data_IF_786197285338
#
_entry.id   IF_786197285338
#
_cell.length_a   1.000
_cell.length_b   1.000
_cell.length_c   1.000
_cell.angle_alpha   90.00
_cell.angle_beta   90.00
_cell.angle_gamma   90.00
#
_symmetry.space_group_name_H-M   'P 1'
#
loop_
_entity.id
_entity.type
_entity.pdbx_description
1 polymer ?
#
# COMPACT_ATOMS: atom_id res chain seq x y z
N UNK A 1 3.26 -16.77 -1.70
CA UNK A 1 3.66 -15.85 -2.71
C UNK A 1 5.04 -15.59 -1.79
N UNK A 2 6.01 -16.46 -2.97
CA UNK A 2 7.62 -16.18 -2.14
C UNK A 2 7.78 -15.06 -1.95
N UNK A 3 9.25 -14.48 -1.71
CA UNK A 3 9.92 -13.36 -1.39
C UNK A 3 10.50 -12.69 -2.58
N UNK A 4 11.14 -13.76 -3.54
CA UNK A 4 11.81 -13.44 -5.03
C UNK A 4 10.54 -12.86 -6.27
N UNK A 5 9.33 -13.42 -5.72
CA UNK A 5 7.76 -13.28 -6.89
C UNK A 5 7.56 -11.39 -6.35
N UNK A 6 7.50 -11.65 -5.00
CA UNK A 6 7.13 -10.14 -4.37
C UNK A 6 7.62 -9.02 -4.87
N UNK A 7 9.53 -9.59 -5.32
CA UNK A 7 10.49 -8.80 -5.26
C UNK A 7 10.32 -8.07 -6.71
N UNK A 8 10.35 -9.40 -7.36
CA UNK A 8 10.13 -8.89 -8.95
C UNK A 8 8.96 -7.63 -9.18
N UNK A 9 7.95 -8.08 -8.75
CA UNK A 9 6.87 -7.43 -8.93
C UNK A 9 6.97 -5.77 -8.60
N UNK A 10 7.52 -5.58 -7.24
CA UNK A 10 8.29 -4.60 -6.63
C UNK A 10 9.27 -3.79 -7.51
N UNK A 11 10.02 -4.70 -8.31
CA UNK A 11 10.85 -3.92 -9.37
C UNK A 11 10.07 -3.58 -10.53
N UNK A 12 9.33 -4.61 -11.13
CA UNK A 12 8.61 -3.91 -12.25
C UNK A 12 7.42 -3.21 -12.27
N UNK A 13 7.15 -2.64 -11.16
CA UNK A 13 6.27 -1.36 -10.69
C UNK A 13 7.06 -0.11 -10.47
N UNK A 14 8.04 -0.03 -9.48
CA UNK A 14 8.98 0.86 -9.71
C UNK A 14 9.27 1.45 -10.84
N UNK A 15 9.76 0.61 -12.19
CA UNK A 15 9.67 1.17 -13.87
C UNK A 15 8.69 1.99 -14.28
N UNK A 16 7.29 1.52 -13.78
CA UNK A 16 6.03 1.81 -14.72
C UNK A 16 5.83 3.15 -13.80
N UNK A 17 6.52 3.27 -12.57
CA UNK A 17 5.84 4.64 -11.62
C UNK A 17 6.33 5.91 -12.13
N UNK A 18 5.06 6.83 -12.74
CA UNK A 18 5.83 8.29 -12.72
C UNK A 18 6.39 8.92 -11.68
N UNK A 19 7.29 8.86 -11.61
CA UNK A 19 8.66 8.96 -9.90
C UNK A 19 8.50 10.60 -9.65
N UNK A 20 7.85 11.44 -9.98
CA UNK A 20 8.00 12.48 -9.19
C UNK A 20 7.02 13.80 -9.49
N UNK A 21 6.26 14.03 -8.37
CA UNK A 21 5.65 15.34 -8.01
C UNK A 21 6.61 16.53 -8.93
N UNK A 22 6.26 17.40 -9.74
CA UNK A 22 6.64 18.46 -10.35
C UNK A 22 7.18 19.50 -8.95
N UNK A 23 8.50 20.60 -9.25
CA UNK A 23 8.47 21.38 -8.32
C UNK A 23 7.87 22.09 -7.30
N UNK A 24 6.89 22.70 -8.51
CA UNK A 24 5.55 23.56 -8.25
C UNK A 24 4.34 22.49 -7.41
N UNK A 25 3.99 21.25 -7.92
CA UNK A 25 3.59 20.38 -7.06
C UNK A 25 4.26 20.39 -5.31
N UNK A 26 5.58 19.74 -5.33
CA UNK A 26 5.99 19.61 -4.16
C UNK A 26 5.80 20.97 -3.32
N UNK A 27 6.02 22.44 -3.99
CA UNK A 27 5.64 23.63 -3.13
C UNK A 27 4.06 23.92 -2.97
N UNK A 28 3.35 23.37 -4.07
CA UNK A 28 1.74 23.55 -3.29
C UNK A 28 1.49 22.73 -2.33
N UNK A 29 1.98 21.00 -1.81
CA UNK A 29 2.29 20.13 -0.98
C UNK A 29 2.67 21.25 0.12
N UNK A 30 3.96 21.84 0.21
CA UNK A 30 4.54 21.83 1.37
C UNK A 30 3.76 23.52 1.45
N UNK A 31 3.12 24.51 0.67
CA UNK A 31 2.27 25.24 0.73
C UNK A 31 1.14 24.70 1.63
N UNK A 32 0.36 24.67 0.99
CA UNK A 32 -0.72 23.56 1.92
C UNK A 32 -0.44 22.99 2.86
N UNK A 33 0.26 22.35 3.44
CA UNK A 33 1.04 21.49 4.72
C UNK A 33 1.56 22.96 5.84
N UNK A 34 2.50 23.54 5.15
CA UNK A 34 2.47 24.66 6.16
C UNK A 34 1.35 25.96 6.58
N UNK A 35 0.52 25.81 5.75
CA UNK A 35 -0.85 26.90 6.20
C UNK A 35 -1.60 26.17 6.46
N UNK A 36 -1.97 24.77 6.77
CA UNK A 36 -2.71 23.93 7.16
C UNK A 36 -3.69 24.73 8.50
N UNK A 37 -4.34 25.65 8.18
CA UNK A 37 -5.65 26.00 8.64
C UNK A 37 -6.58 24.36 8.85
N UNK A 38 -7.49 24.00 9.80
CA UNK A 38 -8.54 23.06 9.93
C UNK A 38 -8.95 22.66 8.00
N UNK A 39 -8.87 21.36 8.32
CA UNK A 39 -9.05 20.33 7.34
C UNK A 39 -10.40 19.10 7.85
N UNK A 40 -10.66 18.59 7.02
CA UNK A 40 -12.06 17.53 7.07
C UNK A 40 -10.81 16.56 6.47
N UNK A 41 -11.25 15.46 7.03
CA UNK A 41 -10.19 14.17 6.76
C UNK A 41 -11.48 12.85 6.90
N UNK A 42 -11.57 12.09 5.98
CA UNK A 42 -12.80 11.13 6.12
C UNK A 42 -11.70 9.44 6.02
N UNK A 43 -12.38 8.43 6.46
CA UNK A 43 -12.26 7.04 6.34
C UNK A 43 -13.73 6.43 5.70
N UNK A 44 -13.76 5.58 5.10
CA UNK A 44 -14.88 4.79 4.70
C UNK A 44 -14.71 3.53 4.01
N UNK A 45 -15.09 2.41 3.99
CA UNK A 45 -15.29 0.94 3.11
C UNK A 45 -16.46 0.81 2.02
N UNK A 46 -16.07 0.24 1.06
CA UNK A 46 -16.89 0.46 -0.09
C UNK A 46 -17.59 -1.32 -0.16
N UNK A 47 -18.41 -1.73 -0.11
CA UNK A 47 -18.65 -3.18 -0.74
C UNK A 47 -19.60 -3.04 -1.93
N UNK A 48 -19.02 -4.05 -2.99
CA UNK A 48 -19.43 -4.81 -4.22
C UNK A 48 -19.86 -6.54 -3.87
N UNK A 49 -20.99 -6.51 -3.74
CA UNK A 49 -21.30 -8.55 -3.12
C UNK A 49 -22.26 -8.90 -4.87
N UNK A 50 -22.23 -8.18 -5.55
CA UNK A 50 -23.11 -9.20 -6.68
C UNK A 50 -24.86 -8.39 -6.54
N UNK A 51 -25.17 -8.06 -5.22
CA UNK A 51 -26.62 -7.67 -5.44
C UNK A 51 -26.77 -6.38 -6.69
N UNK A 52 -27.95 -5.65 -6.17
CA UNK A 52 -28.66 -4.66 -6.97
C UNK A 52 -28.04 -3.47 -6.44
N UNK A 53 -27.26 -3.23 -5.39
CA UNK A 53 -26.56 -2.13 -4.68
C UNK A 53 -25.46 -2.52 -4.02
N UNK A 54 -24.56 -1.44 -4.41
CA UNK A 54 -23.30 -1.19 -3.98
C UNK A 54 -23.40 -0.50 -2.66
N UNK A 55 -22.87 -0.71 -1.31
CA UNK A 55 -22.70 -0.40 -0.22
C UNK A 55 -21.24 0.76 0.39
N UNK A 56 -21.46 1.88 0.33
CA UNK A 56 -20.87 2.85 1.17
C UNK A 56 -20.87 2.51 3.24
N UNK A 57 -19.55 2.16 3.54
CA UNK A 57 -19.92 1.38 5.09
C UNK A 57 -18.71 2.44 5.63
N UNK A 58 -18.73 2.40 6.99
CA UNK A 58 -18.13 3.10 8.16
C UNK A 58 -17.35 4.57 7.93
N UNK A 59 -18.62 4.96 7.44
CA UNK A 59 -18.22 6.39 6.98
C UNK A 59 -18.21 7.78 8.15
N UNK A 60 -16.97 7.78 8.53
CA UNK A 60 -16.40 8.64 9.73
C UNK A 60 -15.76 9.93 8.80
N UNK A 61 -16.28 11.14 9.31
CA UNK A 61 -15.59 12.39 8.78
C UNK A 61 -15.80 13.25 10.30
N UNK A 62 -14.34 13.27 10.02
CA UNK A 62 -13.57 14.57 11.18
C UNK A 62 -13.05 15.54 10.13
N UNK A 63 -12.22 16.44 11.55
CA UNK A 63 -11.22 17.46 11.62
C UNK A 63 -10.62 17.40 11.99
N UNK A 64 -9.14 17.32 11.10
CA UNK A 64 -7.73 17.53 11.13
C UNK A 64 -7.10 18.95 11.21
N UNK A 65 -5.76 18.98 11.52
CA UNK A 65 -5.17 20.42 11.72
C UNK A 65 -5.11 21.25 12.58
N UNK A 66 -4.82 22.25 12.85
CA UNK A 66 -4.97 23.33 13.88
C UNK A 66 -5.70 24.31 13.73
N UNK A 67 -6.36 24.52 14.50
CA UNK A 67 -7.11 26.00 14.89
C UNK A 67 -6.36 26.64 15.97
N UNK A 68 -6.71 28.04 15.36
CA UNK A 68 -5.77 29.25 16.40
C UNK A 68 -4.32 29.21 17.15
N UNK A 69 -3.67 28.17 16.32
CA UNK A 69 -2.18 27.97 16.99
C UNK A 69 -2.14 26.61 17.62
N UNK A 70 -3.82 26.14 18.44
CA UNK A 70 -3.74 24.77 19.45
C UNK A 70 -4.11 24.13 18.36
N UNK A 71 -3.38 23.12 18.66
CA UNK A 71 -3.47 21.42 17.72
C UNK A 71 -5.15 20.92 17.94
N UNK A 72 -5.94 21.00 16.94
CA UNK A 72 -7.05 20.60 16.94
C UNK A 72 -5.96 18.89 16.36
N UNK A 73 -6.64 17.90 16.99
CA UNK A 73 -5.69 16.53 17.26
C UNK A 73 -4.87 16.21 15.69
N UNK A 74 -3.69 16.30 15.74
CA UNK A 74 -3.23 16.32 14.37
C UNK A 74 -3.31 15.29 13.62
N UNK A 75 -3.19 15.04 11.97
CA UNK A 75 -3.77 14.43 11.15
C UNK A 75 -3.20 13.27 11.28
N UNK A 76 -1.82 12.85 11.68
CA UNK A 76 -1.25 11.97 11.72
C UNK A 76 -1.35 11.41 13.05
N UNK A 77 -2.14 12.13 14.16
CA UNK A 77 -1.98 11.74 15.41
C UNK A 77 -3.24 11.07 15.68
N UNK A 78 -3.78 11.35 14.34
CA UNK A 78 -5.43 10.80 14.20
C UNK A 78 -5.43 9.68 14.15
N UNK A 79 -5.55 9.43 12.66
CA UNK A 79 -5.03 8.02 11.82
C UNK A 79 -3.48 7.31 11.96
N UNK A 80 -3.72 6.76 13.39
CA UNK A 80 -3.52 6.07 14.09
C UNK A 80 -3.60 4.83 14.01
N UNK A 81 -2.65 3.25 14.88
CA UNK A 81 -2.94 2.39 14.66
C UNK A 81 -4.48 2.21 15.94
N UNK A 82 -4.62 2.86 16.79
CA UNK A 82 -5.73 2.08 17.95
C UNK A 82 -6.99 3.38 16.95
N UNK A 83 -7.27 4.73 16.55
CA UNK A 83 -8.17 4.86 15.70
C UNK A 83 -8.67 3.80 14.78
N UNK A 84 -7.62 3.40 13.86
CA UNK A 84 -7.91 2.23 13.01
C UNK A 84 -8.74 1.08 13.80
N UNK A 85 -7.77 0.57 14.34
CA UNK A 85 -8.58 -0.80 14.95
C UNK A 85 -9.90 -0.35 15.47
N UNK A 86 -11.00 0.45 16.47
CA UNK A 86 -11.93 1.01 16.69
C UNK A 86 -12.63 0.81 14.98
N UNK A 87 -12.21 2.00 14.14
CA UNK A 87 -13.15 1.95 13.10
C UNK A 87 -13.07 0.71 12.32
N UNK A 88 -12.26 -0.15 12.03
CA UNK A 88 -12.28 -1.42 11.51
C UNK A 88 -13.57 -2.47 12.42
N UNK A 89 -13.72 -2.72 13.71
CA UNK A 89 -14.24 -3.35 14.17
C UNK A 89 -15.67 -2.67 13.85
N UNK A 90 -16.09 -1.35 13.84
CA UNK A 90 -17.38 -1.09 13.02
C UNK A 90 -17.64 -1.82 11.77
N UNK A 91 -16.40 -0.96 11.01
CA UNK A 91 -16.93 -1.43 9.82
C UNK A 91 -17.07 -3.10 9.51
N UNK A 92 -16.64 -3.91 10.47
CA UNK A 92 -17.14 -5.00 10.57
C UNK A 92 -18.65 -5.59 11.20
N UNK A 93 -19.12 -4.75 11.70
CA UNK A 93 -20.44 -5.14 12.37
C UNK A 93 -21.42 -4.30 11.39
N UNK A 94 -20.75 -3.24 10.98
CA UNK A 94 -22.05 -2.87 9.46
C UNK A 94 -21.86 -3.86 8.71
N UNK A 95 -20.58 -4.33 8.08
CA UNK A 95 -21.07 -5.86 6.85
C UNK A 95 -21.96 -6.50 7.48
N UNK A 96 -21.48 -7.47 8.58
CA UNK A 96 -22.72 -8.38 9.44
C UNK A 96 -23.67 -7.83 9.40
N UNK A 97 -24.36 -6.58 9.69
CA UNK A 97 -25.63 -6.12 9.43
C UNK A 97 -25.82 -6.52 8.25
N UNK A 98 -25.58 -6.18 7.76
CA UNK A 98 -25.81 -6.39 5.38
C UNK A 98 -25.89 -7.85 5.46
N UNK A 99 -25.65 -8.94 6.99
CA UNK A 99 -26.00 -10.52 6.30
C UNK A 99 -24.73 -11.21 5.90
N UNK A 100 -23.62 -10.48 5.69
CA UNK A 100 -22.12 -11.08 5.07
C UNK A 100 -21.41 -11.76 6.67
N UNK A 101 -21.48 -13.08 6.67
CA UNK A 101 -20.76 -13.74 7.51
C UNK A 101 -19.65 -14.28 6.92
N UNK A 102 -18.96 -13.49 6.00
CA UNK A 102 -17.85 -14.04 5.49
C UNK A 102 -17.54 -12.97 4.53
N UNK A 103 -16.49 -12.42 4.47
CA UNK A 103 -16.05 -10.69 3.92
C UNK A 103 -14.18 -10.99 3.67
N UNK A 104 -14.22 -10.16 1.96
CA UNK A 104 -12.69 -9.97 2.03
C UNK A 104 -12.07 -8.33 2.04
N UNK A 105 -11.47 -8.01 3.46
CA UNK A 105 -11.24 -6.99 3.08
C UNK A 105 -9.91 -6.48 2.40
N UNK A 106 -10.02 -5.87 1.26
CA UNK A 106 -8.96 -4.89 0.45
C UNK A 106 -8.21 -4.30 1.57
N UNK A 107 -7.42 -3.67 1.62
CA UNK A 107 -6.42 -2.65 2.05
C UNK A 107 -4.79 -2.16 1.67
N UNK A 108 -4.58 -1.27 1.53
CA UNK A 108 -3.11 -0.79 1.61
C UNK A 108 -2.12 -0.99 2.43
N UNK A 109 -1.15 -0.23 2.17
CA UNK A 109 -0.13 -1.38 3.26
C UNK A 109 0.24 0.28 4.50
N UNK A 110 -0.38 1.05 4.51
CA UNK A 110 -0.49 1.97 5.58
C UNK A 110 0.09 1.59 6.97
N UNK A 111 0.74 2.23 7.58
CA UNK A 111 1.90 1.60 8.61
C UNK A 111 0.99 1.69 9.99
N UNK A 112 -0.34 1.85 10.02
CA UNK A 112 -1.53 1.81 11.62
C UNK A 112 -2.31 0.43 10.94
N UNK A 113 -2.53 0.32 9.37
CA UNK A 113 -2.98 -0.94 9.00
C UNK A 113 -2.29 -2.24 9.15
N UNK A 114 -0.97 -2.36 9.38
CA UNK A 114 -0.25 -3.19 9.61
C UNK A 114 0.40 -3.27 11.79
N UNK A 115 -0.07 -2.86 12.12
CA UNK A 115 -0.26 -2.84 13.60
C UNK A 115 -0.36 -3.87 14.35
N UNK A 116 0.93 -4.34 15.13
CA UNK A 116 0.85 -5.99 15.76
C UNK A 116 0.73 -5.67 17.16
N UNK A 117 -0.22 -6.19 18.24
CA UNK A 117 -0.14 -6.63 19.50
C UNK A 117 0.21 -5.47 20.08
N UNK A 118 0.74 -4.89 21.49
CA UNK A 118 1.53 -3.96 21.81
C UNK A 118 2.47 -4.89 22.76
N UNK A 119 2.31 -6.74 22.92
CA UNK A 119 2.79 -7.55 23.46
C UNK A 119 4.05 -8.23 21.99
N UNK A 120 4.03 -7.66 21.06
CA UNK A 120 4.70 -8.45 19.94
C UNK A 120 6.32 -7.46 20.37
N UNK A 121 7.23 -8.56 20.17
CA UNK A 121 8.69 -7.66 20.60
C UNK A 121 8.92 -6.87 20.16
N UNK A 122 9.81 -5.97 19.98
CA UNK A 122 10.09 -4.94 19.61
C UNK A 122 11.95 -5.11 19.81
N UNK A 123 12.46 -4.03 18.46
CA UNK A 123 14.09 -3.79 18.48
C UNK A 123 14.69 -3.51 19.43
N UNK A 124 13.38 -2.40 20.25
CA UNK A 124 13.99 -1.72 20.95
C UNK A 124 14.02 -1.59 22.30
N UNK A 125 13.22 -3.52 22.54
CA UNK A 125 13.98 -4.37 23.87
C UNK A 125 14.74 -4.22 24.33
N UNK A 126 15.54 -4.80 25.90
CA UNK A 126 16.49 -4.90 26.22
C UNK A 126 17.01 -6.46 25.57
N UNK A 127 17.93 -6.57 26.00
CA UNK A 127 18.76 -7.99 25.70
C UNK A 127 17.72 -9.27 25.93
N UNK A 128 18.15 -9.17 27.46
CA UNK A 128 17.07 -10.45 28.12
C UNK A 128 15.67 -10.31 27.34
N UNK A 129 14.56 -9.39 27.73
CA UNK A 129 13.43 -9.47 27.21
C UNK A 129 13.05 -10.17 25.46
N UNK A 130 14.01 -9.30 24.93
CA UNK A 130 14.32 -10.57 23.76
C UNK A 130 15.07 -11.92 23.47
N UNK A 131 16.18 -12.27 24.32
CA UNK A 131 16.17 -13.76 24.61
C UNK A 131 14.75 -14.24 25.26
N UNK A 132 13.97 -13.45 26.16
CA UNK A 132 12.67 -14.20 26.79
C UNK A 132 11.75 -14.49 25.86
N UNK A 133 11.73 -13.12 25.13
CA UNK A 133 10.90 -13.72 23.83
C UNK A 133 11.05 -14.40 22.97
N UNK A 134 12.36 -14.53 22.75
CA UNK A 134 12.57 -16.26 21.72
C UNK A 134 12.44 -17.14 22.43
N UNK A 135 12.87 -17.28 23.65
CA UNK A 135 12.29 -18.55 24.29
C UNK A 135 10.63 -18.85 24.49
N UNK A 136 10.01 -17.59 24.80
CA UNK A 136 8.59 -18.01 24.29
C UNK A 136 7.58 -18.34 23.27
N UNK A 137 8.78 -18.48 22.22
CA UNK A 137 8.28 -18.31 20.66
C UNK A 137 9.44 -19.64 20.05
N UNK A 138 9.75 -20.71 21.10
CA UNK A 138 10.42 -21.66 21.21
C UNK A 138 11.50 -21.65 19.77
N UNK A 139 12.44 -20.59 20.03
CA UNK A 139 13.73 -20.09 19.11
C UNK A 139 14.83 -20.83 19.77
N UNK A 140 14.94 -21.65 20.30
CA UNK A 140 15.94 -22.85 20.46
C UNK A 140 16.95 -22.69 20.16
N UNK A 141 17.40 -21.56 18.54
CA UNK A 141 18.63 -22.19 17.71
C UNK A 141 19.22 -20.51 18.73
N UNK A 142 18.66 -19.63 19.31
CA UNK A 142 19.22 -18.36 19.74
C UNK A 142 19.81 -18.98 20.91
N UNK A 143 21.71 -18.67 21.06
CA UNK A 143 22.04 -18.84 22.66
C UNK A 143 21.63 -17.65 23.38
N UNK A 144 21.74 -17.87 24.97
CA UNK A 144 21.73 -16.37 25.55
C UNK A 144 22.80 -15.98 25.59
N UNK A 145 24.10 -15.93 24.88
CA UNK A 145 25.30 -15.35 24.99
C UNK A 145 25.29 -14.54 23.61
N UNK A 146 24.18 -14.42 22.79
CA UNK A 146 24.14 -14.25 21.51
C UNK A 146 24.53 -12.38 21.51
N UNK A 147 24.35 -11.76 20.43
CA UNK A 147 24.44 -10.57 20.60
C UNK A 147 23.19 -10.21 20.25
N UNK A 148 22.42 -9.31 21.03
CA UNK A 148 20.93 -8.23 20.72
C UNK A 148 20.99 -8.51 19.18
N UNK A 149 21.70 -7.63 18.55
CA UNK A 149 21.21 -7.73 16.76
C UNK A 149 21.04 -8.78 16.53
N UNK A 150 21.79 -10.37 16.63
CA UNK A 150 21.36 -11.92 16.21
C UNK A 150 20.11 -12.04 16.80
N UNK A 151 19.98 -12.09 17.82
CA UNK A 151 18.96 -12.26 18.34
C UNK A 151 17.17 -11.42 18.12
N UNK A 152 17.46 -10.40 17.80
CA UNK A 152 16.53 -9.83 17.53
C UNK A 152 16.12 -10.07 15.68
N UNK A 153 17.53 -9.96 15.15
CA UNK A 153 16.96 -10.58 13.57
C UNK A 153 16.66 -12.12 13.60
N UNK A 154 16.63 -12.77 14.44
CA UNK A 154 16.06 -14.01 14.17
C UNK A 154 14.20 -14.00 14.66
N UNK A 155 14.19 -13.09 15.85
CA UNK A 155 12.97 -12.89 16.21
C UNK A 155 12.03 -11.99 15.17
N UNK A 156 12.98 -11.24 14.82
CA UNK A 156 12.04 -10.30 13.90
C UNK A 156 11.29 -11.28 12.86
N UNK A 157 12.33 -11.87 11.94
CA UNK A 157 11.97 -12.71 11.09
C UNK A 157 10.79 -13.83 11.60
N UNK A 158 10.83 -14.58 12.70
CA UNK A 158 9.90 -15.48 12.87
C UNK A 158 7.78 -14.34 13.41
N UNK A 159 8.52 -13.23 14.02
CA UNK A 159 6.97 -11.85 14.25
C UNK A 159 6.62 -11.64 12.86
N UNK A 160 7.63 -11.32 12.15
CA UNK A 160 7.26 -11.17 10.41
C UNK A 160 6.74 -12.32 9.83
N UNK A 161 6.79 -13.34 10.03
CA UNK A 161 6.35 -14.74 9.24
C UNK A 161 4.77 -15.26 9.96
N UNK A 162 5.16 -14.91 11.29
CA UNK A 162 3.74 -15.97 12.23
C UNK A 162 2.95 -14.84 12.89
N UNK A 163 3.27 -13.81 12.93
CA UNK A 163 2.49 -12.57 13.83
C UNK A 163 1.79 -11.73 12.92
N UNK A 164 0.70 -12.12 12.86
CA UNK A 164 -0.29 -11.19 11.62
C UNK A 164 -0.57 -9.79 12.51
N UNK A 165 -0.81 -8.95 11.54
CA UNK A 165 -1.44 -7.49 12.39
C UNK A 165 -2.85 -7.48 12.80
N UNK A 166 -2.83 -6.67 14.19
CA UNK A 166 -4.34 -7.24 14.76
C UNK A 166 -5.71 -7.33 14.18
N UNK A 167 -5.81 -6.31 12.99
CA UNK A 167 -6.87 -6.02 12.14
C UNK A 167 -6.85 -7.56 11.39
N UNK A 168 -6.14 -8.26 10.98
CA UNK A 168 -5.98 -9.76 10.41
C UNK A 168 -6.77 -10.73 11.29
N UNK A 169 -6.75 -10.72 12.92
CA UNK A 169 -6.79 -11.19 13.97
C UNK A 169 -8.38 -11.01 13.86
N UNK A 170 -8.31 -9.85 14.30
CA UNK A 170 -9.89 -9.18 14.44
C UNK A 170 -10.87 -9.63 13.02
N UNK A 171 -10.69 -9.31 12.27
CA UNK A 171 -11.36 -10.40 11.17
C UNK A 171 -11.45 -11.37 10.90
N UNK A 172 -10.70 -11.87 11.22
CA UNK A 172 -10.48 -13.75 11.09
C UNK A 172 -11.04 -14.57 12.17
N UNK A 173 -10.99 -14.24 13.45
CA UNK A 173 -12.09 -14.58 14.35
C UNK A 173 -13.34 -14.38 14.01
N UNK A 174 -13.89 -12.96 13.30
CA UNK A 174 -15.22 -13.17 12.86
C UNK A 174 -15.49 -13.65 11.37
N UNK A 175 -14.52 -14.61 11.21
CA UNK A 175 -15.00 -15.32 9.67
C UNK A 175 -14.74 -14.37 8.21
N UNK A 176 -14.45 -13.49 8.66
CA UNK A 176 -13.72 -12.52 7.49
C UNK A 176 -11.72 -12.45 7.62
N UNK A 177 -11.39 -12.34 6.33
CA UNK A 177 -10.47 -12.46 5.50
C UNK A 177 -9.85 -10.62 5.66
N UNK A 178 -8.58 -10.65 5.67
CA UNK A 178 -7.66 -9.13 5.26
C UNK A 178 -7.19 -9.50 4.16
N UNK A 179 -6.99 -9.05 2.87
CA UNK A 179 -5.89 -8.69 2.07
C UNK A 179 -5.21 -7.33 1.87
N UNK A 180 -3.77 -7.15 1.62
CA UNK A 180 -3.02 -6.23 1.06
C UNK A 180 -2.66 -6.39 -0.42
N UNK A 181 -3.13 -5.24 -0.77
CA UNK A 181 -2.57 -4.74 -2.41
C UNK A 181 -0.99 -4.82 -1.95
N UNK A 182 -0.91 -5.23 -3.52
CA UNK A 182 1.08 -4.63 -3.99
C UNK A 182 1.29 -3.32 -3.91
N UNK A 183 2.32 -3.10 -2.41
CA UNK A 183 3.19 -1.52 -2.36
C UNK A 183 3.22 -0.47 -3.70
N UNK A 184 2.92 0.38 -3.52
CA UNK A 184 2.95 1.10 -4.54
C UNK A 184 1.80 1.36 -5.81
N UNK A 185 0.53 0.71 -6.08
CA UNK A 185 -0.63 0.50 -6.45
C UNK A 185 -1.52 1.17 -6.25
N UNK A 186 -1.44 2.44 -5.92
CA UNK A 186 -3.00 3.08 -5.81
C UNK A 186 -3.82 2.37 -6.82
N UNK A 187 -3.72 1.99 -7.70
CA UNK A 187 -4.92 1.82 -8.96
C UNK A 187 -5.71 0.35 -8.26
N UNK A 188 -4.73 -0.20 -7.67
CA UNK A 188 -5.56 -1.32 -7.26
C UNK A 188 -6.33 -1.20 -6.28
N UNK A 189 -6.72 -0.21 -5.29
CA UNK A 189 -7.43 0.33 -4.29
C UNK A 189 -8.50 1.22 -4.84
N UNK A 190 -9.70 0.50 -5.11
CA UNK A 190 -10.34 1.22 -5.66
C UNK A 190 -11.33 2.08 -4.75
N UNK A 191 -11.67 2.25 -3.56
CA UNK A 191 -11.35 3.59 -3.15
C UNK A 191 -11.08 4.77 -2.98
N UNK A 192 -9.36 4.72 -4.08
CA UNK A 192 -9.06 6.43 -4.16
C UNK A 192 -9.85 7.14 -5.43
N UNK A 193 -10.43 5.93 -6.17
CA UNK A 193 -11.26 6.59 -7.39
C UNK A 193 -12.92 7.01 -6.85
N UNK A 194 -13.46 6.32 -5.47
CA UNK A 194 -14.30 6.87 -4.86
C UNK A 194 -14.02 8.08 -4.42
N UNK A 195 -12.72 8.77 -3.44
CA UNK A 195 -12.27 9.43 -3.14
C UNK A 195 -11.99 10.59 -4.29
N UNK A 196 -11.52 10.32 -5.16
CA UNK A 196 -11.31 11.47 -6.48
C UNK A 196 -12.57 11.90 -6.55
N UNK A 197 -13.76 11.21 -7.30
CA UNK A 197 -15.22 11.60 -7.03
C UNK A 197 -15.81 12.32 -6.51
N UNK A 198 -15.52 11.99 -5.13
CA UNK A 198 -16.33 12.82 -4.28
C UNK A 198 -15.39 14.15 -3.80
N UNK A 199 -14.21 13.87 -3.83
CA UNK A 199 -13.48 15.52 -4.17
C UNK A 199 -13.49 16.22 -4.81
N UNK A 200 -13.61 15.62 -5.90
CA UNK A 200 -14.01 16.91 -7.51
C UNK A 200 -15.27 17.17 -7.21
N UNK A 201 -16.04 16.28 -6.71
CA UNK A 201 -17.74 17.14 -6.48
C UNK A 201 -17.81 18.00 -5.81
N UNK A 202 -16.81 18.27 -4.88
CA UNK A 202 -17.54 18.90 -3.47
C UNK A 202 -16.57 20.31 -4.20
N UNK A 203 -15.03 19.99 -4.86
CA UNK A 203 -13.98 21.10 -4.97
C UNK A 203 -14.79 21.89 -6.62
N UNK A 204 -15.42 21.01 -7.36
CA UNK A 204 -16.18 21.54 -8.39
C UNK A 204 -17.34 23.11 -7.87
N UNK A 205 -17.71 22.71 -6.68
CA UNK A 205 -18.84 23.77 -5.85
C UNK A 205 -18.02 24.67 -5.50
N UNK A 206 -16.63 24.69 -5.54
CA UNK A 206 -16.23 25.65 -4.73
C UNK A 206 -16.28 27.57 -5.14
N UNK A 207 -16.40 28.41 -4.26
CA UNK A 207 -16.13 29.74 -4.44
C UNK A 207 -15.34 30.18 -3.37
N UNK A 208 -15.16 31.68 -4.13
CA UNK A 208 -14.07 32.66 -2.97
C UNK A 208 -14.81 32.64 -1.38
N UNK A 209 -16.50 32.87 -1.30
CA UNK A 209 -16.95 32.81 -0.13
C UNK A 209 -17.12 31.10 0.95
N UNK A 210 -16.39 30.51 0.06
CA UNK A 210 -17.15 28.64 0.62
C UNK A 210 -16.15 28.98 1.98
N UNK A 211 -17.55 28.33 2.72
CA UNK A 211 -16.88 28.19 4.69
C UNK A 211 -16.75 26.71 4.77
N UNK A 212 -15.99 26.81 5.61
CA UNK A 212 -15.67 25.68 6.40
C UNK A 212 -16.40 24.42 6.84
N UNK A 213 -17.94 25.36 7.23
CA UNK A 213 -18.88 24.19 7.57
C UNK A 213 -19.78 23.84 6.02
N UNK A 214 -19.46 24.68 4.74
CA UNK A 214 -20.60 24.40 3.39
C UNK A 214 -19.66 23.14 2.88
N UNK A 215 -18.53 23.16 3.33
CA UNK A 215 -17.19 22.09 3.24
C UNK A 215 -17.89 20.88 3.45
N UNK A 216 -18.60 20.79 5.07
CA UNK A 216 -18.70 19.70 5.39
C UNK A 216 -19.99 19.10 4.63
N UNK A 217 -20.82 19.98 5.01
CA UNK A 217 -22.24 19.55 4.16
C UNK A 217 -22.38 19.07 2.70
N UNK A 218 -21.27 19.61 2.03
CA UNK A 218 -20.99 19.25 0.71
C UNK A 218 -20.72 17.92 0.76
N UNK A 219 -19.58 17.77 1.89
CA UNK A 219 -18.91 16.48 1.62
C UNK A 219 -19.90 15.67 2.21
N UNK A 220 -20.53 15.87 3.01
CA UNK A 220 -21.44 14.55 3.53
C UNK A 220 -22.50 14.22 2.66
N UNK A 221 -22.91 15.03 2.24
CA UNK A 221 -24.30 15.35 0.82
C UNK A 221 -23.26 14.23 -0.39
N UNK A 222 -22.36 14.64 -1.19
CA UNK A 222 -21.64 13.98 -1.68
C UNK A 222 -21.15 12.53 -1.65
N UNK A 223 -21.02 11.98 0.17
CA UNK A 223 -21.42 10.16 0.27
C UNK A 223 -22.29 9.89 0.37
N UNK A 224 -24.02 10.88 0.28
CA UNK A 224 -24.79 10.45 0.31
C UNK A 224 -25.47 9.99 -0.74
N UNK A 225 -25.05 10.79 -1.73
CA UNK A 225 -25.28 10.97 -3.68
C UNK A 225 -24.24 9.77 -4.45
N UNK A 226 -23.55 9.09 -3.43
CA UNK A 226 -22.88 8.07 -4.17
C UNK A 226 -23.50 7.00 -4.47
N UNK A 227 -23.71 6.88 -5.76
CA UNK A 227 -24.61 5.70 -6.35
C UNK A 227 -23.84 4.50 -6.71
N UNK A 228 -24.78 3.29 -6.30
CA UNK A 228 -24.27 2.36 -6.82
C UNK A 228 -23.59 1.76 -7.91
N UNK A 229 -24.10 2.25 -9.12
CA UNK A 229 -23.35 2.63 -10.56
C UNK A 229 -21.34 2.82 -10.03
N UNK A 230 -21.26 4.02 -9.66
CA UNK A 230 -20.04 4.88 -9.28
C UNK A 230 -19.17 3.59 -8.29
N UNK A 231 -19.71 3.30 -7.25
CA UNK A 231 -18.82 2.10 -6.67
C UNK A 231 -18.42 0.92 -7.24
N UNK A 232 -19.70 -0.01 -8.08
CA UNK A 232 -19.44 -0.84 -8.79
C UNK A 232 -18.21 -0.89 -9.83
N UNK A 233 -18.41 0.03 -10.67
CA UNK A 233 -17.34 0.13 -11.66
C UNK A 233 -16.00 0.65 -11.15
N UNK A 234 -15.76 1.32 -10.03
CA UNK A 234 -14.68 1.85 -9.19
C UNK A 234 -13.94 0.58 -9.06
N UNK A 235 -14.90 -0.58 -8.41
CA UNK A 235 -14.29 -2.31 -7.79
C UNK A 235 -13.54 -2.93 -9.20
N UNK A 236 -14.96 -2.74 -10.33
CA UNK A 236 -14.90 -3.51 -11.38
C UNK A 236 -13.25 -3.09 -11.99
N UNK A 237 -12.95 -1.65 -12.10
CA UNK A 237 -11.76 -1.08 -12.77
C UNK A 237 -10.71 -1.69 -12.06
N UNK A 238 -11.01 -1.33 -10.62
CA UNK A 238 -9.43 -2.10 -10.43
C UNK A 238 -9.24 -3.51 -10.46
N UNK A 239 -10.69 -4.29 -10.08
CA UNK A 239 -10.34 -5.88 -10.40
C UNK A 239 -9.84 -5.87 -11.79
N UNK A 240 -10.28 -5.56 -13.09
CA UNK A 240 -9.42 -5.84 -14.23
C UNK A 240 -8.15 -5.60 -14.18
N UNK A 241 -7.23 -4.38 -13.65
CA UNK A 241 -6.26 -4.08 -13.46
C UNK A 241 -5.47 -5.05 -12.78
N UNK A 242 -6.55 -6.09 -11.98
CA UNK A 242 -5.42 -6.78 -11.14
C UNK A 242 -5.60 -7.73 -11.97
N UNK A 243 -6.36 -8.27 -12.34
CA UNK A 243 -6.04 -9.72 -13.41
C UNK A 243 -5.34 -9.59 -14.35
N UNK A 244 -5.24 -8.10 -15.30
CA UNK A 244 -4.36 -7.73 -16.01
C UNK A 244 -3.00 -8.09 -15.68
N UNK A 245 -2.53 -7.55 -14.49
CA UNK A 245 -1.34 -7.91 -13.69
C UNK A 245 -0.87 -9.38 -13.17
N UNK A 246 -1.89 -9.99 -13.04
CA UNK A 246 -1.39 -11.59 -12.85
C UNK A 246 -1.13 -12.41 -13.91
N UNK A 247 -2.12 -11.57 -15.15
CA UNK A 247 -1.43 -12.40 -16.61
C UNK A 247 -0.06 -11.96 -16.90
N UNK A 248 0.45 -10.88 -17.38
CA UNK A 248 1.57 -10.16 -17.40
C UNK A 248 2.27 -11.10 -16.50
N UNK A 249 2.48 -11.07 -15.10
CA UNK A 249 3.32 -11.95 -14.29
C UNK A 249 3.29 -13.38 -14.21
N UNK A 250 2.19 -14.21 -14.87
CA UNK A 250 2.29 -15.32 -15.09
C UNK A 250 3.36 -15.54 -16.61
N UNK A 251 3.09 -14.66 -17.46
CA UNK A 251 3.54 -14.53 -18.44
C UNK A 251 5.08 -14.54 -18.48
N UNK A 252 5.24 -13.47 -17.45
CA UNK A 252 7.00 -13.10 -17.55
C UNK A 252 7.65 -14.37 -16.62
N UNK A 253 6.59 -15.51 -16.10
CA UNK A 253 7.60 -16.51 -15.11
C UNK A 253 7.43 -17.76 -15.89
N UNK A 254 6.38 -17.56 -17.13
CA UNK A 254 6.79 -18.45 -18.18
C UNK A 254 7.55 -18.59 -19.20
N UNK A 255 8.47 -17.76 -19.23
CA UNK A 255 9.29 -17.28 -20.08
C UNK A 255 10.47 -18.19 -20.02
N UNK A 256 11.20 -18.97 -20.92
CA UNK A 256 12.18 -19.08 -21.02
C UNK A 256 13.29 -18.20 -20.50
N UNK A 257 14.12 -18.54 -19.96
CA UNK A 257 15.36 -17.95 -19.83
C UNK A 257 16.00 -17.78 -20.79
N UNK A 258 16.37 -17.07 -21.72
CA UNK A 258 17.39 -16.94 -22.54
C UNK A 258 19.27 -17.05 -21.57
N UNK A 259 19.13 -18.08 -21.55
CA UNK A 259 20.73 -18.66 -21.42
C UNK A 259 21.70 -18.21 -22.61
N UNK A 260 22.36 -17.00 -22.70
CA UNK A 260 23.75 -17.16 -23.28
C UNK A 260 24.35 -18.83 -23.16
N UNK A 261 24.35 -19.41 -23.85
CA UNK A 261 25.16 -20.38 -24.11
C UNK A 261 25.66 -20.17 -25.60
N UNK A 262 26.98 -19.63 -25.61
CA UNK A 262 27.74 -19.27 -26.85
C UNK A 262 29.03 -20.16 -26.27
N UNK A 263 29.41 -21.40 -26.06
CA UNK A 263 30.55 -21.57 -26.22
C UNK A 263 31.17 -22.64 -27.43
N UNK A 264 31.49 -21.90 -28.02
CA UNK A 264 33.15 -22.48 -28.81
C UNK A 264 32.46 -23.66 -29.51
N UNK A 265 32.52 -22.78 -31.13
CA UNK A 265 32.69 -23.93 -32.26
C UNK A 265 34.07 -23.31 -33.06
N UNK A 266 35.54 -23.60 -32.65
CA UNK A 266 36.71 -23.85 -33.85
C UNK A 266 36.55 -24.56 -34.42
N UNK A 267 36.70 -23.88 -35.71
CA UNK A 267 36.89 -24.82 -36.87
C UNK A 267 37.81 -23.76 -37.64
N UNK A 268 39.13 -24.25 -37.69
CA UNK A 268 40.41 -23.93 -38.63
C UNK A 268 40.50 -24.08 -40.22
N UNK A 269 40.25 -22.98 -40.82
CA UNK A 269 41.19 -23.14 -42.29
C UNK A 269 41.82 -22.25 -43.02
N UNK A 270 42.45 -22.35 -43.08
CA UNK A 270 43.90 -21.35 -43.88
C UNK A 270 43.48 -21.21 -45.08
N UNK A 271 43.79 -20.17 -45.76
CA UNK A 271 44.27 -19.79 -46.94
C UNK A 271 44.16 -18.35 -47.20
N UNK A 272 45.29 -17.84 -47.49
CA UNK A 272 45.80 -16.88 -47.62
C UNK A 272 45.13 -15.72 -48.96
N UNK A 273 44.91 -14.53 -49.37
CA UNK A 273 45.62 -13.65 -49.85
C UNK A 273 46.21 -12.28 -49.85
N UNK A 274 47.34 -11.81 -50.25
CA UNK A 274 47.85 -10.28 -50.25
C UNK A 274 46.88 -9.45 -50.77
N UNK A 275 47.04 -7.87 -50.39
CA UNK A 275 47.92 -7.14 -50.77
C UNK A 275 47.56 -5.68 -50.43
N UNK A 276 48.41 -4.74 -49.20
CA UNK A 276 48.61 -3.42 -49.64
C UNK A 276 47.86 -2.79 -49.57
N UNK A 277 47.80 -1.19 -48.89
CA UNK A 277 49.17 -0.15 -48.64
C UNK A 277 48.15 0.94 -47.74
N UNK A 278 49.38 1.10 -47.15
CA UNK A 278 49.25 2.72 -46.94
C UNK A 278 47.93 3.73 -46.88
N UNK A 279 47.60 4.61 -46.23
CA UNK A 279 48.52 5.99 -44.97
C UNK A 279 47.39 6.20 -44.13
N UNK A 280 48.15 7.07 -43.31
CA UNK A 280 47.90 8.43 -42.52
C UNK A 280 46.21 8.87 -41.64
N UNK A 281 47.25 9.77 -41.05
CA UNK A 281 45.86 10.95 -40.24
C UNK A 281 45.44 10.97 -39.53
N UNK A 282 45.45 11.03 -37.79
CA UNK A 282 44.86 12.44 -37.27
C UNK A 282 43.88 12.44 -37.53
N UNK A 283 42.50 12.83 -36.98
CA UNK A 283 42.65 14.13 -35.14
C UNK A 283 41.39 13.63 -34.61
N UNK A 284 41.63 14.22 -33.50
CA UNK A 284 40.18 14.24 -32.64
C UNK A 284 39.02 15.15 -32.98
N UNK A 285 38.18 15.04 -32.73
CA UNK A 285 36.96 15.67 -31.91
C UNK A 285 36.04 14.47 -31.74
#
# INVERSE_FOLDING_TARGET
MDTATIQRIKDFVKQRRQRSLTYDEKLDILMLQATLRRRYCFIAGILEDGSAVSHLLGLDIFVGGKKNGKTVKDYHGMFNHKYFTTWFEKLMDEVEELGWSSAVFVMDNAKYHKGKAPSTPKGTWKKAEIYEACVRFNLLDVPPTAMKKTMWARLKKYVDEHIPPVVVEMARSRGHHVVYTPPGFSELQPIELVWANVKGTVGRAYTSNTTFDEVHDRLAHAFWMLDTGTICDTIANSTTKLIELDRALRNAEGAPSLSDDESDVSSSSDSGNSTQDDSDGTSDL
#
